data_IF_092564352120
#
_entry.id   IF_092564352120
#
_cell.length_a   1.000
_cell.length_b   1.000
_cell.length_c   1.000
_cell.angle_alpha   90.00
_cell.angle_beta   90.00
_cell.angle_gamma   90.00
#
_symmetry.space_group_name_H-M   'P 1'
#
loop_
_entity.id
_entity.type
_entity.pdbx_description
1 polymer ?
#
# COMPACT_ATOMS: atom_id res chain seq x y z
N UNK A 1 1.82 27.24 15.82
CA UNK A 1 1.51 26.60 14.58
C UNK A 1 2.36 25.79 14.13
N UNK A 2 1.94 24.11 14.18
CA UNK A 2 2.86 23.04 13.93
C UNK A 2 3.44 23.10 12.77
N UNK A 3 4.50 23.30 11.82
CA UNK A 3 5.08 23.06 10.66
C UNK A 3 5.20 21.43 10.05
N UNK A 4 4.48 21.38 9.29
CA UNK A 4 4.35 19.57 8.76
C UNK A 4 5.37 20.17 7.11
N UNK A 5 6.11 19.57 6.93
CA UNK A 5 6.97 19.23 5.57
C UNK A 5 6.52 17.58 5.18
N UNK A 6 6.40 17.61 3.93
CA UNK A 6 6.19 16.70 3.26
C UNK A 6 7.63 15.98 2.01
N UNK A 7 8.27 14.83 2.23
CA UNK A 7 9.11 14.45 1.68
C UNK A 7 9.06 13.54 1.02
N UNK A 8 10.06 13.22 0.22
CA UNK A 8 10.66 11.90 -0.12
C UNK A 8 10.77 10.85 1.01
N UNK A 9 10.62 9.49 0.96
CA UNK A 9 11.56 8.94 2.02
C UNK A 9 12.69 8.00 1.46
N UNK A 10 14.09 8.56 1.93
CA UNK A 10 15.11 7.98 1.76
C UNK A 10 15.55 7.01 2.42
N UNK A 11 16.92 6.34 2.27
CA UNK A 11 16.80 4.69 2.96
C UNK A 11 17.20 5.02 4.60
N UNK A 12 17.53 6.43 5.38
CA UNK A 12 18.06 7.12 6.33
C UNK A 12 16.72 6.74 7.30
N UNK A 13 15.35 7.07 6.80
CA UNK A 13 14.36 6.74 7.19
C UNK A 13 13.60 5.46 7.22
N UNK A 14 14.01 4.51 6.81
CA UNK A 14 14.03 3.33 6.65
C UNK A 14 12.98 2.27 7.90
N UNK A 15 14.04 2.22 8.96
CA UNK A 15 13.56 2.21 10.62
C UNK A 15 13.21 2.81 10.83
N UNK A 16 12.62 4.32 10.81
CA UNK A 16 11.57 5.14 11.55
C UNK A 16 10.27 4.74 10.40
N UNK A 17 10.29 4.42 9.37
CA UNK A 17 9.36 4.06 8.72
C UNK A 17 8.40 2.62 8.93
N UNK A 18 9.80 1.49 9.38
CA UNK A 18 9.03 0.24 9.70
C UNK A 18 8.31 0.79 11.44
N UNK A 19 9.20 1.49 12.55
CA UNK A 19 8.32 1.30 13.37
C UNK A 19 7.01 2.19 13.83
N UNK A 20 6.99 3.25 12.58
CA UNK A 20 5.87 4.20 12.43
C UNK A 20 4.78 3.37 11.69
N UNK A 21 5.10 2.08 10.78
CA UNK A 21 4.23 1.18 10.31
C UNK A 21 3.54 0.28 11.09
N UNK A 22 4.50 0.07 12.50
CA UNK A 22 4.42 -0.81 13.13
C UNK A 22 3.07 -0.22 14.28
N UNK A 23 3.29 1.12 15.06
CA UNK A 23 2.63 1.62 15.89
C UNK A 23 1.30 1.67 15.39
N UNK A 24 1.17 2.19 13.64
CA UNK A 24 0.08 2.84 13.52
C UNK A 24 -0.64 1.62 13.40
N UNK A 25 -0.24 0.70 13.30
CA UNK A 25 -0.98 -0.78 12.99
C UNK A 25 -1.41 -1.55 14.51
N UNK A 26 -1.10 -1.55 15.30
CA UNK A 26 -0.94 -1.68 16.32
C UNK A 26 -2.20 -1.61 17.28
N UNK A 27 -2.44 -0.14 16.84
CA UNK A 27 -3.31 0.57 17.75
C UNK A 27 -4.69 -0.15 17.40
N UNK A 28 -5.19 -0.85 15.79
CA UNK A 28 -5.98 -0.86 15.21
C UNK A 28 -6.46 -2.63 15.30
N UNK A 29 -5.75 -3.26 15.57
CA UNK A 29 -6.08 -5.04 15.64
C UNK A 29 -4.84 -6.28 14.98
N UNK A 30 -3.67 -6.02 14.43
CA UNK A 30 -2.76 -6.21 14.16
C UNK A 30 -1.78 -6.42 15.29
N UNK A 31 -1.89 -7.59 16.47
CA UNK A 31 -0.55 -8.03 17.69
C UNK A 31 0.87 -8.50 16.07
N UNK A 32 1.32 -8.02 15.33
CA UNK A 32 2.44 -8.01 15.08
C UNK A 32 3.66 -7.41 15.52
N UNK A 33 4.84 -7.88 15.74
CA UNK A 33 6.02 -7.52 16.18
C UNK A 33 7.09 -6.98 14.60
N UNK A 34 8.15 -6.49 15.43
CA UNK A 34 8.91 -5.57 14.15
C UNK A 34 9.40 -6.68 13.18
N UNK A 35 9.51 -8.03 14.01
CA UNK A 35 10.68 -9.03 13.39
C UNK A 35 9.26 -9.38 11.82
N UNK A 36 8.37 -9.76 12.52
CA UNK A 36 7.03 -9.64 11.26
C UNK A 36 6.49 -9.20 10.30
N UNK A 37 6.95 -7.58 11.05
CA UNK A 37 6.78 -6.34 9.63
C UNK A 37 7.71 -6.45 8.98
N UNK A 38 8.68 -6.31 9.78
CA UNK A 38 9.95 -5.71 8.43
C UNK A 38 10.22 -6.16 7.37
N UNK A 39 9.95 -7.58 7.16
CA UNK A 39 10.06 -7.53 5.36
C UNK A 39 9.12 -7.72 4.47
N UNK A 40 7.88 -6.93 5.15
CA UNK A 40 6.81 -6.11 4.24
C UNK A 40 7.28 -5.25 3.92
N UNK A 41 7.20 -4.12 5.02
CA UNK A 41 7.73 -3.07 4.95
C UNK A 41 8.66 -2.57 3.68
N UNK A 42 9.91 -3.60 3.96
CA UNK A 42 11.32 -3.50 3.28
C UNK A 42 10.54 -3.61 1.73
N UNK A 43 9.56 -4.36 1.47
CA UNK A 43 8.99 -4.60 -0.03
C UNK A 43 8.41 -3.71 0.02
N UNK A 44 7.09 -2.86 0.37
CA UNK A 44 6.93 -1.66 -0.19
C UNK A 44 7.88 -0.55 -0.06
N UNK A 45 8.94 -0.40 0.99
CA UNK A 45 10.04 1.17 0.38
C UNK A 45 10.42 0.50 -0.70
N UNK A 46 10.62 -0.45 -1.85
CA UNK A 46 10.97 -0.73 -3.17
C UNK A 46 9.92 -0.36 -4.07
N UNK A 47 8.71 -0.09 -4.08
CA UNK A 47 7.58 0.89 -4.69
C UNK A 47 8.11 2.31 -5.17
N UNK A 48 7.87 2.82 -5.94
CA UNK A 48 8.47 3.88 -6.85
C UNK A 48 8.12 5.61 -6.10
N UNK A 49 6.28 5.21 -5.49
CA UNK A 49 6.69 6.61 -5.13
C UNK A 49 5.65 6.23 -3.82
N UNK A 50 6.80 6.79 -2.74
CA UNK A 50 7.18 7.22 -1.12
C UNK A 50 6.97 8.35 -0.79
N UNK A 51 6.10 8.71 0.01
CA UNK A 51 6.14 10.10 0.76
C UNK A 51 5.97 9.83 2.23
N UNK A 52 6.85 10.35 2.90
CA UNK A 52 6.66 10.68 4.78
C UNK A 52 5.97 12.49 4.91
N UNK A 53 5.73 12.72 6.02
CA UNK A 53 5.32 14.08 6.53
C UNK A 53 6.25 14.01 7.74
N UNK A 54 6.84 15.10 8.09
CA UNK A 54 7.82 15.28 9.14
C UNK A 54 7.00 16.40 9.91
N UNK A 55 7.16 16.07 11.26
CA UNK A 55 6.76 17.75 12.55
C UNK A 55 7.59 17.08 13.41
N UNK A 56 8.44 18.37 13.92
CA UNK A 56 9.82 18.23 14.76
C UNK A 56 10.75 17.50 14.36
N UNK A 57 11.15 17.17 13.74
CA UNK A 57 11.80 16.19 13.20
C UNK A 57 11.51 14.72 13.53
N UNK A 58 10.07 14.33 13.90
CA UNK A 58 9.40 13.22 13.80
C UNK A 58 8.78 12.96 12.46
N UNK A 59 9.03 11.53 11.75
CA UNK A 59 7.93 10.70 11.17
C UNK A 59 6.72 10.89 11.83
N UNK A 60 5.52 11.00 10.88
CA UNK A 60 4.74 11.04 11.42
C UNK A 60 3.07 10.38 10.69
N UNK A 61 3.61 10.45 9.40
CA UNK A 61 3.25 9.66 8.30
C UNK A 61 3.76 9.24 7.29
N UNK A 62 3.21 8.27 6.68
CA UNK A 62 3.96 7.50 5.70
C UNK A 62 2.46 6.99 4.51
N UNK A 63 3.55 7.43 3.39
CA UNK A 63 2.30 6.77 2.04
C UNK A 63 3.13 6.42 0.94
N UNK A 64 2.65 4.92 1.28
CA UNK A 64 3.95 4.24 -0.27
C UNK A 64 2.48 3.32 -1.26
N UNK A 65 3.25 3.50 -2.76
CA UNK A 65 2.09 3.04 -3.45
C UNK A 65 3.19 2.69 -4.69
N UNK A 66 2.47 1.76 -5.31
CA UNK A 66 2.96 1.09 -6.71
C UNK A 66 2.22 2.04 -7.96
N UNK A 67 3.37 2.26 -9.17
CA UNK A 67 2.45 2.70 -10.41
C UNK A 67 2.76 2.22 -11.19
N UNK A 68 1.13 1.34 -11.79
CA UNK A 68 0.96 1.04 -12.71
C UNK A 68 0.66 1.87 -14.53
N UNK A 69 1.27 0.97 -15.07
CA UNK A 69 0.99 2.01 -16.71
C UNK A 69 -0.67 0.99 -16.85
N UNK A 70 -1.34 1.86 -17.75
CA UNK A 70 -2.20 1.75 -18.56
C UNK A 70 -2.28 2.64 -19.97
N UNK A 71 -3.38 2.51 -20.85
CA UNK A 71 -3.30 3.03 -22.27
C UNK A 71 -3.70 4.26 -22.05
N UNK A 72 -4.10 5.12 -21.01
CA UNK A 72 -4.79 6.34 -20.85
C UNK A 72 -3.95 7.26 -19.66
N UNK A 73 -3.02 6.82 -19.27
CA UNK A 73 -1.92 7.32 -18.31
C UNK A 73 -2.10 6.35 -17.19
N UNK A 74 -1.44 6.48 -15.81
CA UNK A 74 -1.05 6.02 -14.96
C UNK A 74 -2.27 5.59 -13.54
N UNK A 75 -1.97 4.13 -12.86
CA UNK A 75 -2.31 3.94 -11.85
C UNK A 75 -1.57 4.46 -10.28
N UNK A 76 -2.28 4.99 -9.57
CA UNK A 76 -1.65 4.83 -8.09
C UNK A 76 -2.42 3.58 -7.88
N UNK A 77 -1.88 2.59 -7.77
CA UNK A 77 -2.15 1.25 -6.72
C UNK A 77 -1.91 0.70 -5.92
N UNK A 78 -2.20 0.40 -5.02
CA UNK A 78 -2.75 -0.36 -3.65
C UNK A 78 -2.03 0.40 -2.48
N UNK A 79 -2.32 1.74 -2.69
CA UNK A 79 -1.25 2.47 -2.10
C UNK A 79 -1.38 2.01 -0.06
N UNK A 80 -0.28 2.08 0.68
CA UNK A 80 -0.29 1.79 1.94
C UNK A 80 -0.33 3.62 2.67
N UNK A 81 -0.98 3.80 3.53
CA UNK A 81 -1.11 4.50 4.24
C UNK A 81 -1.41 4.94 5.60
N UNK A 82 0.08 5.07 6.23
CA UNK A 82 -0.23 5.00 7.69
C UNK A 82 0.04 6.36 8.35
N UNK A 83 -0.31 6.66 9.31
CA UNK A 83 -0.22 7.33 10.76
C UNK A 83 -0.15 7.23 11.98
N UNK A 84 0.69 7.79 12.39
CA UNK A 84 1.62 7.86 14.10
C UNK A 84 0.06 8.15 15.06
N UNK A 85 -0.47 7.21 15.73
CA UNK A 85 -1.21 7.50 16.50
C UNK A 85 -1.92 8.58 17.16
N UNK A 86 -0.73 9.36 17.77
CA UNK A 86 -1.01 10.82 18.44
C UNK A 86 -1.64 11.57 17.56
N UNK A 87 -1.50 11.23 16.28
CA UNK A 87 -2.31 12.41 15.09
C UNK A 87 -3.27 12.00 14.38
N UNK A 88 -3.42 10.56 14.98
CA UNK A 88 -4.93 10.37 14.32
C UNK A 88 -6.09 11.29 15.03
N UNK A 89 -7.44 11.47 13.89
CA UNK A 89 -8.11 11.96 14.02
C UNK A 89 -8.61 13.47 14.22
N UNK A 90 -7.10 14.20 13.83
CA UNK A 90 -6.65 15.31 14.18
C UNK A 90 -6.85 16.68 12.71
N UNK A 91 -7.90 15.23 11.51
CA UNK A 91 -7.79 15.99 10.28
C UNK A 91 -6.63 15.80 9.14
N UNK A 92 -5.82 15.54 9.83
CA UNK A 92 -4.19 15.69 9.24
C UNK A 92 -4.27 14.78 8.01
N UNK A 93 -5.00 13.46 8.63
CA UNK A 93 -4.92 12.63 6.86
C UNK A 93 -5.35 13.28 5.95
N UNK A 94 -6.52 13.78 5.88
CA UNK A 94 -7.46 14.30 4.61
C UNK A 94 -6.30 15.18 4.20
N UNK A 95 -5.42 16.26 4.75
CA UNK A 95 -4.63 16.98 4.02
C UNK A 95 -3.49 16.56 3.40
N UNK A 96 -3.10 15.47 4.07
CA UNK A 96 -1.82 14.85 3.42
C UNK A 96 -1.72 14.06 2.59
N UNK A 97 -3.36 13.17 2.47
CA UNK A 97 -3.56 12.54 1.62
C UNK A 97 -3.34 13.09 -0.09
N UNK A 98 -4.53 14.28 0.06
CA UNK A 98 -4.43 15.61 -0.46
C UNK A 98 -3.24 15.59 -1.66
N UNK A 99 -1.90 16.54 -0.76
CA UNK A 99 -1.30 16.83 -1.30
C UNK A 99 -0.11 15.44 -1.67
N UNK A 100 -0.28 14.22 -1.22
CA UNK A 100 0.37 13.25 -1.81
C UNK A 100 -0.32 12.33 -3.33
N UNK A 101 -1.50 12.86 -3.40
CA UNK A 101 -2.51 12.34 -4.46
C UNK A 101 -1.80 13.77 -5.89
N UNK A 102 -1.84 14.66 -5.20
CA UNK A 102 -1.38 16.21 -5.92
C UNK A 102 0.06 15.57 -6.97
N UNK A 103 0.56 15.49 -5.62
CA UNK A 103 2.44 15.12 -6.07
C UNK A 103 2.35 13.99 -7.17
N UNK A 104 1.64 13.10 -7.17
CA UNK A 104 1.91 11.36 -7.82
C UNK A 104 0.93 11.85 -9.15
N UNK A 105 0.03 12.98 -9.01
CA UNK A 105 -0.61 13.16 -10.65
C UNK A 105 0.38 14.02 -11.32
N UNK A 106 1.46 14.86 -10.53
CA UNK A 106 1.94 15.92 -11.45
C UNK A 106 3.13 14.97 -11.78
N UNK A 107 4.04 14.27 -11.05
CA UNK A 107 4.84 13.14 -11.43
C UNK A 107 4.82 12.49 -12.46
N UNK A 108 3.80 11.47 -12.22
CA UNK A 108 3.52 9.88 -12.57
C UNK A 108 2.19 10.06 -13.68
N UNK A 109 1.78 11.47 -13.75
CA UNK A 109 0.52 11.49 -14.52
C UNK A 109 -0.88 10.51 -14.50
N UNK A 110 -0.77 10.26 -13.04
CA UNK A 110 -1.60 9.38 -12.37
C UNK A 110 -3.25 9.97 -12.84
N UNK A 111 -3.54 8.97 -13.33
CA UNK A 111 -5.47 9.31 -13.81
C UNK A 111 -6.60 8.76 -12.87
N UNK A 112 -5.90 7.55 -12.53
CA UNK A 112 -6.97 6.61 -11.52
C UNK A 112 -6.54 6.12 -10.21
N UNK A 113 -7.02 5.29 -9.51
CA UNK A 113 -5.91 5.12 -7.90
C UNK A 113 -7.00 3.26 -7.70
N UNK A 114 -6.51 2.98 -7.72
CA UNK A 114 -7.32 1.38 -6.97
C UNK A 114 -6.23 1.35 -5.38
N UNK A 115 -7.34 0.94 -4.96
CA UNK A 115 -6.95 0.31 -3.44
C UNK A 115 -7.96 -1.07 -3.29
N UNK A 116 -6.90 -1.40 -2.35
CA UNK A 116 -7.90 -2.51 -1.41
C UNK A 116 -7.80 -2.29 -0.06
N UNK A 117 -8.74 -2.80 0.48
CA UNK A 117 -9.57 -2.99 1.48
C UNK A 117 -10.79 -3.51 2.06
N UNK A 118 -10.58 -4.06 3.45
CA UNK A 118 -12.14 -4.86 4.07
C UNK A 118 -13.28 -4.35 3.86
N UNK A 119 -13.95 -5.32 3.59
CA UNK A 119 -15.37 -5.04 2.95
C UNK A 119 -16.29 -4.02 4.60
N UNK A 120 -15.78 -3.72 5.88
CA UNK A 120 -16.57 -4.00 6.81
C UNK A 120 -15.23 -3.06 7.33
N UNK A 121 -14.39 -1.98 6.79
CA UNK A 121 -13.46 -1.17 7.54
C UNK A 121 -13.85 0.04 7.55
N UNK A 122 -13.52 0.50 8.23
CA UNK A 122 -13.18 2.30 8.78
C UNK A 122 -12.90 2.81 7.26
N UNK A 123 -11.72 2.44 6.88
CA UNK A 123 -11.06 2.96 5.89
C UNK A 123 -12.07 3.10 4.58
N UNK A 124 -12.85 1.47 4.77
CA UNK A 124 -13.64 1.96 2.93
C UNK A 124 -14.41 2.91 3.43
N UNK A 125 -15.46 3.12 4.41
CA UNK A 125 -16.21 4.42 5.11
C UNK A 125 -15.70 5.71 4.51
N UNK A 126 -14.12 5.97 4.76
CA UNK A 126 -13.37 6.96 4.49
C UNK A 126 -13.01 6.98 2.96
N UNK A 127 -12.78 6.33 2.70
CA UNK A 127 -12.65 6.30 1.15
C UNK A 127 -13.92 6.64 0.38
N UNK A 128 -15.23 5.98 0.82
CA UNK A 128 -16.40 6.20 -0.42
C UNK A 128 -16.97 7.93 0.40
N UNK A 129 -16.88 8.52 1.51
CA UNK A 129 -16.48 9.99 1.95
C UNK A 129 -15.97 10.64 0.81
N UNK A 130 -14.71 10.28 0.22
CA UNK A 130 -13.48 10.72 -0.48
C UNK A 130 -14.34 10.67 -2.41
N UNK A 131 -15.43 10.15 -2.27
CA UNK A 131 -15.97 9.89 -4.03
C UNK A 131 -15.63 8.34 -4.25
N UNK A 132 -14.73 7.65 -3.81
CA UNK A 132 -14.09 6.60 -4.41
C UNK A 132 -14.96 4.91 -3.92
N UNK A 133 -15.87 4.86 -5.62
CA UNK A 133 -16.42 3.98 -5.28
C UNK A 133 -15.80 2.39 -5.41
N UNK A 134 -17.40 1.46 -4.77
CA UNK A 134 -16.45 0.00 -5.05
C UNK A 134 -17.14 -0.30 -6.60
N UNK A 135 -16.28 -1.45 -7.01
CA UNK A 135 -16.40 -1.71 -8.31
C UNK A 135 -16.86 -2.70 -7.89
N UNK A 136 -18.23 -3.27 -8.52
CA UNK A 136 -18.92 -5.29 -7.55
C UNK A 136 -18.34 -5.68 -9.56
N UNK A 137 -17.83 -5.39 -10.49
CA UNK A 137 -17.26 -6.07 -11.48
C UNK A 137 -16.31 -6.88 -11.57
N UNK A 138 -15.52 -6.48 -10.36
CA UNK A 138 -14.02 -7.00 -10.00
C UNK A 138 -14.43 -7.75 -8.69
N UNK A 139 -13.55 -8.92 -8.63
CA UNK A 139 -13.70 -9.87 -7.65
C UNK A 139 -12.24 -10.51 -7.55
N UNK A 140 -12.13 -9.80 -6.30
CA UNK A 140 -10.80 -10.30 -5.37
C UNK A 140 -10.89 -11.83 -5.62
N UNK A 141 -10.24 -12.79 -6.17
CA UNK A 141 -9.84 -14.08 -5.83
C UNK A 141 -8.53 -14.41 -4.71
N UNK A 142 -8.84 -15.26 -4.00
CA UNK A 142 -7.83 -16.05 -3.05
C UNK A 142 -7.99 -17.42 -3.05
N UNK A 143 -6.85 -17.87 -3.04
CA UNK A 143 -6.44 -19.11 -2.84
C UNK A 143 -5.47 -19.61 -1.94
N UNK A 144 -4.95 -20.53 -1.72
CA UNK A 144 -3.43 -21.03 -1.10
C UNK A 144 -3.06 -22.09 -2.19
N UNK A 145 -1.80 -22.06 -1.85
CA UNK A 145 -1.13 -22.49 -3.40
C UNK A 145 -1.33 -23.90 -3.80
N UNK A 146 -1.00 -24.63 -2.33
CA UNK A 146 -0.91 -26.32 -2.64
C UNK A 146 -2.14 -26.93 -3.36
N UNK A 147 -3.26 -26.23 -2.71
CA UNK A 147 -4.31 -27.11 -3.37
C UNK A 147 -5.06 -26.60 -4.75
N UNK A 148 -4.32 -25.31 -5.13
CA UNK A 148 -3.97 -25.25 -6.76
C UNK A 148 -3.41 -26.16 -7.51
N UNK A 149 -2.61 -26.27 -6.91
CA UNK A 149 -1.51 -27.06 -7.74
C UNK A 149 -1.87 -28.20 -7.77
N UNK A 150 -2.49 -28.76 -6.31
CA UNK A 150 -3.13 -30.22 -6.84
C UNK A 150 -4.16 -30.09 -7.71
N UNK A 151 -4.84 -29.44 -7.93
CA UNK A 151 -5.98 -29.22 -9.24
C UNK A 151 -5.62 -29.10 -10.29
N UNK A 152 -4.51 -28.59 -10.55
CA UNK A 152 -4.24 -28.22 -12.09
C UNK A 152 -3.39 -29.86 -12.11
N UNK A 153 -2.38 -30.41 -11.22
CA UNK A 153 -1.81 -31.99 -11.61
C UNK A 153 -3.08 -32.88 -12.13
N UNK A 154 -4.34 -32.73 -11.57
CA UNK A 154 -5.80 -33.72 -11.85
C UNK A 154 -5.72 -33.75 -12.83
N UNK A 155 -6.30 -32.36 -13.84
CA UNK A 155 -6.89 -31.99 -14.83
C UNK A 155 -5.55 -31.78 -15.62
N UNK A 156 -4.46 -32.21 -15.99
CA UNK A 156 -3.12 -32.14 -16.80
C UNK A 156 -3.08 -33.25 -17.63
N UNK A 157 -4.06 -33.64 -18.39
CA UNK A 157 -3.67 -34.73 -19.26
C UNK A 157 -2.78 -34.67 -20.47
N UNK A 158 -2.68 -33.17 -20.45
CA UNK A 158 -1.78 -32.87 -21.92
C UNK A 158 -0.30 -33.43 -21.42
N UNK A 159 0.03 -34.12 -22.91
CA UNK A 159 1.34 -34.80 -22.85
C UNK A 159 2.60 -33.79 -23.38
N UNK A 160 2.78 -32.56 -22.78
CA UNK A 160 3.73 -31.32 -22.83
C UNK A 160 4.84 -32.31 -22.02
N UNK A 161 6.05 -32.09 -23.00
CA UNK A 161 7.06 -32.00 -21.99
C UNK A 161 7.57 -30.68 -21.45
N UNK A 162 7.52 -30.53 -20.33
CA UNK A 162 7.88 -29.29 -19.51
C UNK A 162 9.53 -28.99 -19.78
N UNK A 163 9.97 -28.03 -20.23
CA UNK A 163 11.62 -28.02 -20.56
C UNK A 163 11.67 -26.81 -19.12
N UNK A 164 12.81 -27.53 -18.11
CA UNK A 164 12.42 -26.91 -16.85
C UNK A 164 13.57 -25.83 -17.52
N UNK A 165 12.74 -24.34 -17.43
CA UNK A 165 13.43 -23.70 -16.99
C UNK A 165 14.20 -23.24 -15.94
N UNK A 166 15.39 -23.15 -15.73
CA UNK A 166 16.18 -23.08 -14.93
C UNK A 166 16.05 -21.44 -14.68
N UNK A 167 15.25 -20.43 -13.97
CA UNK A 167 16.37 -18.85 -13.95
C UNK A 167 17.13 -19.06 -13.27
N UNK A 168 17.82 -18.52 -14.34
CA UNK A 168 19.36 -18.13 -13.82
C UNK A 168 19.50 -16.60 -12.91
#
# INVERSE_FOLDING_TARGET
MKTITIQKINKQDHEAIILLYLESYLAEWEKRNKEQITPFVNYLLKRPFKLKAVVDGKIIWGFISDIKPRHEGNILFDPEIFIHPDYQNQGFWRHLLHQALLQAQQTYQITDLIAFTFKESYQLKRYKKLGIKTDDSWQMLYGTLDPVLEKLSETSQCKIKATNYLLE
#
